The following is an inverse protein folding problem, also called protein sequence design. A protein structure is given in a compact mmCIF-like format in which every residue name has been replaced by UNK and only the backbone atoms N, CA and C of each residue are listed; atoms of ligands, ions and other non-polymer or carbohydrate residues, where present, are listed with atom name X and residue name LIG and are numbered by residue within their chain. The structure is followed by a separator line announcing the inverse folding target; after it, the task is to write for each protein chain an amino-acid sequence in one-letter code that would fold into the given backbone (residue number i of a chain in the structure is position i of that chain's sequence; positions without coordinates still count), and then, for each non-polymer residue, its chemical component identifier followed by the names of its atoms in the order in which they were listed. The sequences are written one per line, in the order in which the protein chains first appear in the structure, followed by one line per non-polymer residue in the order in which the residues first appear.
data_IF_317015908407
#
_entry.id   IF_317015908407
#
_cell.length_a   1.000
_cell.length_b   1.000
_cell.length_c   1.000
_cell.angle_alpha   90.00
_cell.angle_beta   90.00
_cell.angle_gamma   90.00
#
_symmetry.space_group_name_H-M   'P 1'
#
loop_
_entity.id
_entity.type
_entity.pdbx_description
1 polymer ?
#
# COMPACT_ATOMS: atom_id res chain seq x y z
N UNK A 1 -12.33 10.78 0.68
CA UNK A 1 -11.18 10.10 1.32
C UNK A 1 -11.02 8.69 1.54
N UNK A 2 -9.98 8.28 0.36
CA UNK A 2 -9.86 6.78 0.60
C UNK A 2 -8.95 6.05 1.22
N UNK A 3 -8.82 5.50 2.30
CA UNK A 3 -7.75 5.16 3.07
C UNK A 3 -6.87 3.89 2.52
N UNK A 4 -5.54 4.72 2.71
CA UNK A 4 -4.55 3.30 1.78
C UNK A 4 -4.04 2.75 2.88
N UNK A 5 -3.37 1.44 3.02
CA UNK A 5 -2.72 0.42 3.52
C UNK A 5 -2.15 -0.06 3.42
N UNK A 6 -0.65 0.00 3.30
CA UNK A 6 0.46 -1.02 3.00
C UNK A 6 0.79 -1.97 4.00
N UNK A 7 0.59 -3.27 3.78
CA UNK A 7 0.38 -4.31 4.80
C UNK A 7 1.83 -5.25 4.38
N UNK A 8 2.31 -6.40 5.22
CA UNK A 8 3.50 -6.80 4.53
C UNK A 8 2.78 -8.14 3.91
N UNK A 9 3.35 -8.42 2.13
CA UNK A 9 3.73 -9.66 1.57
C UNK A 9 4.13 -10.58 2.13
N UNK A 10 3.47 -12.53 1.93
CA UNK A 10 4.33 -12.99 2.49
C UNK A 10 6.36 -13.25 1.81
N UNK A 11 6.58 -14.46 2.17
CA UNK A 11 7.70 -14.21 1.76
C UNK A 11 7.56 -15.01 0.22
N UNK A 12 6.80 -15.96 0.16
CA UNK A 12 6.69 -17.23 -0.68
C UNK A 12 5.70 -16.41 -2.18
N UNK A 13 5.09 -15.50 -1.99
CA UNK A 13 4.42 -14.49 -2.97
C UNK A 13 3.95 -13.35 -2.61
N UNK A 14 4.04 -12.09 -3.66
CA UNK A 14 4.05 -11.20 -3.22
C UNK A 14 2.27 -11.19 -3.23
N UNK A 15 1.54 -11.41 -3.40
CA UNK A 15 -0.01 -11.28 -3.50
C UNK A 15 -0.75 -11.84 -2.70
N UNK A 16 0.18 -12.67 -1.83
CA UNK A 16 -0.55 -13.54 -0.27
C UNK A 16 -0.38 -12.52 0.80
N UNK A 17 -1.30 -12.31 2.05
CA UNK A 17 -1.45 -11.41 2.66
C UNK A 17 0.11 -12.39 3.48
N UNK A 18 1.50 -11.54 4.29
CA UNK A 18 2.02 -12.07 5.36
C UNK A 18 1.47 -11.58 6.81
N UNK A 19 2.50 -12.88 7.47
CA UNK A 19 1.85 -12.82 9.10
C UNK A 19 2.29 -11.71 9.80
N UNK A 20 2.30 -10.47 9.24
CA UNK A 20 2.74 -9.57 10.40
C UNK A 20 1.37 -8.98 11.09
N UNK A 21 1.84 -9.42 12.59
CA UNK A 21 0.85 -9.10 13.74
C UNK A 21 -0.05 -7.45 13.73
N UNK A 22 1.28 -6.16 13.49
CA UNK A 22 1.41 -5.49 13.75
C UNK A 22 -0.02 -4.54 12.64
N UNK A 23 0.60 -5.01 11.24
CA UNK A 23 -1.00 -5.31 9.91
C UNK A 23 -1.96 -5.77 10.23
N UNK A 24 -2.36 -7.11 10.81
CA UNK A 24 -3.18 -7.61 10.94
C UNK A 24 -4.42 -6.85 11.98
N UNK A 25 -3.37 -6.57 13.21
CA UNK A 25 -4.98 -5.60 13.78
C UNK A 25 -5.41 -4.51 13.32
N UNK A 26 -4.33 -3.80 12.64
CA UNK A 26 -5.02 -2.44 11.58
C UNK A 26 -6.12 -3.07 10.81
N UNK A 27 -5.85 -4.16 10.20
CA UNK A 27 -6.87 -4.78 9.26
C UNK A 27 -8.35 -5.13 9.79
N UNK A 28 -8.08 -5.93 11.14
CA UNK A 28 -8.92 -5.99 11.56
C UNK A 28 -9.64 -4.68 12.41
N UNK A 29 -9.31 -4.27 12.87
CA UNK A 29 -9.88 -2.94 13.18
C UNK A 29 -10.83 -2.22 11.44
N UNK A 30 -9.99 -2.41 11.14
CA UNK A 30 -10.92 -1.28 9.45
C UNK A 30 -12.22 -2.30 9.32
N UNK A 31 -11.60 -3.68 9.60
CA UNK A 31 -13.10 -4.95 8.91
C UNK A 31 -14.25 -4.55 9.99
N UNK A 32 -13.54 -4.79 11.26
CA UNK A 32 -14.83 -3.76 12.59
C UNK A 32 -15.79 -2.75 11.98
N UNK A 33 -14.76 -1.63 11.26
CA UNK A 33 -15.43 -0.63 11.46
C UNK A 33 -16.11 -0.25 10.31
N UNK A 34 -16.32 -1.64 8.98
CA UNK A 34 -16.74 -1.42 7.90
C UNK A 34 -16.26 -0.26 7.15
N UNK A 35 -14.81 0.23 7.02
CA UNK A 35 -14.14 1.88 6.64
C UNK A 35 -13.86 0.95 5.52
N UNK A 36 -14.29 0.96 4.14
CA UNK A 36 -13.56 1.08 3.03
C UNK A 36 -12.20 1.58 2.84
N UNK A 37 -11.15 0.65 3.07
CA UNK A 37 -9.62 0.58 2.30
C UNK A 37 -9.15 0.30 1.30
N UNK A 38 -8.09 0.31 0.90
CA UNK A 38 -7.15 -0.37 -0.49
C UNK A 38 -5.95 -0.77 0.24
N UNK A 39 -6.02 -1.99 -0.09
CA UNK A 39 -4.48 -1.90 0.34
C UNK A 39 -3.32 -3.01 -0.48
N UNK A 40 -2.48 -2.34 0.05
CA UNK A 40 -0.94 -2.52 -0.70
C UNK A 40 0.11 -3.59 -0.07
N UNK A 41 -0.17 -4.44 -1.22
CA UNK A 41 1.00 -5.66 -0.42
C UNK A 41 2.20 -5.46 -0.95
N UNK A 42 3.22 -5.30 0.01
CA UNK A 42 4.58 -4.86 0.16
C UNK A 42 5.65 -6.07 0.47
N UNK A 43 6.20 -6.51 -0.49
CA UNK A 43 7.42 -7.42 -0.16
C UNK A 43 8.34 -6.56 0.35
N UNK A 44 8.49 -7.05 1.84
CA UNK A 44 10.05 -6.69 2.88
C UNK A 44 10.87 -6.95 2.47
N UNK A 45 11.46 -7.78 1.64
CA UNK A 45 12.93 -8.82 1.44
C UNK A 45 13.06 -7.74 -0.35
N UNK A 46 12.08 -7.46 -0.75
CA UNK A 46 12.59 -6.74 -1.99
C UNK A 46 11.82 -5.42 -1.95
N UNK A 47 12.12 -4.25 -0.87
CA UNK A 47 11.54 -3.18 -0.84
C UNK A 47 11.50 -2.36 -1.52
N UNK A 48 10.36 -1.80 -2.40
CA UNK A 48 10.36 -0.86 -3.42
C UNK A 48 11.12 0.44 -2.93
N UNK A 49 11.60 0.96 -3.88
CA UNK A 49 11.94 2.23 -3.82
C UNK A 49 10.91 3.69 -3.48
N UNK A 50 11.41 4.38 -2.58
CA UNK A 50 10.73 5.88 -2.08
C UNK A 50 9.89 6.30 -2.91
N UNK A 51 9.98 6.16 -3.78
CA UNK A 51 8.73 6.81 -5.24
C UNK A 51 7.97 6.02 -5.05
N UNK A 52 8.05 4.62 -4.24
CA UNK A 52 6.56 3.59 -4.46
C UNK A 52 5.53 4.32 -3.65
N UNK A 53 6.05 4.77 -2.21
CA UNK A 53 4.91 5.52 -1.59
C UNK A 53 4.47 7.13 -2.67
N UNK A 54 5.50 7.54 -3.07
CA UNK A 54 4.90 8.39 -4.01
C UNK A 54 3.93 8.17 -5.22
N UNK A 55 4.14 7.11 -5.73
CA UNK A 55 3.08 6.45 -6.99
C UNK A 55 1.52 6.05 -6.47
N UNK A 56 1.66 5.61 -5.25
CA UNK A 56 0.31 5.26 -4.48
C UNK A 56 -0.61 6.72 -4.02
N UNK A 57 0.05 7.45 -3.93
CA UNK A 57 0.15 9.03 -3.25
C UNK A 57 -0.56 9.56 -4.67
N UNK A 58 -0.05 9.17 -5.71
CA UNK A 58 -0.21 9.82 -7.04
C UNK A 58 -1.90 9.58 -7.67
N UNK A 59 -1.53 8.09 -7.57
CA UNK A 59 -2.63 7.44 -8.33
C UNK A 59 -3.98 7.74 -7.99
N UNK A 60 -3.82 8.35 -6.36
CA UNK A 60 -5.38 9.10 -6.11
C UNK A 60 -5.67 10.34 -6.79
N UNK A 61 -4.60 11.01 -7.27
CA UNK A 61 -4.63 12.11 -8.14
C UNK A 61 -5.21 11.98 -9.31
N UNK A 62 -5.53 10.70 -10.28
CA UNK A 62 -6.08 10.66 -11.28
C UNK A 62 -4.83 10.93 -12.08
N UNK A 63 -3.55 11.11 -11.83
CA UNK A 63 -2.13 11.30 -12.93
C UNK A 63 -2.22 9.29 -12.99
N UNK A 64 -1.56 9.23 -14.57
CA UNK A 64 -1.47 8.16 -15.10
C UNK A 64 0.25 8.07 -15.14
N UNK A 65 0.46 8.41 -14.16
CA UNK A 65 2.11 8.02 -13.32
C UNK A 65 2.42 9.35 -13.02
N UNK A 66 3.96 9.20 -12.50
CA UNK A 66 5.36 10.41 -11.65
C UNK A 66 5.14 11.18 -12.80
N UNK A 67 4.90 11.35 -14.06
CA UNK A 67 5.74 12.28 -14.79
C UNK A 67 4.66 13.44 -14.98
N UNK A 68 2.80 13.06 -13.97
CA UNK A 68 1.64 14.20 -14.64
C UNK A 68 1.98 14.77 -13.34
N UNK A 69 2.48 14.41 -11.94
CA UNK A 69 1.86 14.87 -10.38
C UNK A 69 3.67 16.13 -10.81
N UNK A 70 4.55 16.37 -11.51
CA UNK A 70 5.22 17.20 -11.87
C UNK A 70 6.68 17.03 -10.65
N UNK A 71 6.80 15.94 -9.83
CA UNK A 71 8.16 15.32 -9.11
C UNK A 71 9.13 15.17 -10.35
N UNK A 72 9.71 15.97 -11.60
CA UNK A 72 11.05 15.86 -12.07
C UNK A 72 12.42 15.94 -10.93
N UNK A 73 13.58 15.04 -11.63
CA UNK A 73 14.81 14.59 -11.36
C UNK A 73 14.70 14.05 -9.79
#
# INVERSE_FOLDING_TARGET
MDLEICVKAAADGPDVLGGCPFCQRVLLTLDEKWVPDTLHLVNLSNKPNVDFLSRVLCENSGCQGTRDCGMGA
#
